data_IF_480964105676
#
_entry.id   IF_480964105676
#
_cell.length_a   1.000
_cell.length_b   1.000
_cell.length_c   1.000
_cell.angle_alpha   90.00
_cell.angle_beta   90.00
_cell.angle_gamma   90.00
#
_symmetry.space_group_name_H-M   'P 1'
#
loop_
_entity.id
_entity.type
_entity.pdbx_description
1 polymer ?
#
# COMPACT_ATOMS: atom_id res chain seq x y z
N UNK A 1 -11.58 -1.39 -7.61
CA UNK A 1 -10.89 -1.79 -8.81
C UNK A 1 -11.51 -3.01 -9.81
N UNK A 2 -11.44 -2.90 -10.94
CA UNK A 2 -11.84 -3.62 -11.91
C UNK A 2 -10.83 -4.06 -12.85
N UNK A 3 -9.82 -5.39 -13.89
CA UNK A 3 -8.85 -5.39 -14.44
C UNK A 3 -9.75 -5.50 -15.83
N UNK A 4 -9.34 -4.80 -16.49
CA UNK A 4 -9.28 -4.98 -18.49
C UNK A 4 -8.47 -5.58 -18.56
N UNK A 5 -8.74 -6.16 -20.19
CA UNK A 5 -8.16 -7.15 -20.77
C UNK A 5 -6.76 -6.28 -21.05
N UNK A 6 -6.81 -4.80 -21.25
CA UNK A 6 -5.84 -4.14 -21.18
C UNK A 6 -4.98 -3.93 -20.44
N UNK A 7 -5.08 -3.92 -19.66
CA UNK A 7 -4.83 -3.87 -18.42
C UNK A 7 -3.47 -5.61 -18.28
N UNK A 8 -4.13 -6.59 -18.75
CA UNK A 8 -3.23 -7.81 -18.37
C UNK A 8 -2.33 -7.69 -19.58
N UNK A 9 -2.33 -7.11 -21.02
CA UNK A 9 -1.25 -6.70 -21.55
C UNK A 9 -0.32 -5.86 -21.36
N UNK A 10 -0.75 -4.98 -20.37
CA UNK A 10 -0.17 -3.89 -19.71
C UNK A 10 0.94 -4.97 -18.75
N UNK A 11 0.22 -5.55 -17.94
CA UNK A 11 1.47 -5.77 -17.09
C UNK A 11 2.04 -7.51 -17.99
N UNK A 12 1.67 -7.60 -18.69
CA UNK A 12 2.42 -9.19 -19.76
C UNK A 12 3.88 -8.47 -20.18
N UNK A 13 3.73 -7.13 -20.72
CA UNK A 13 4.74 -6.26 -21.23
C UNK A 13 5.81 -5.25 -20.55
N UNK A 14 4.83 -5.48 -18.99
CA UNK A 14 5.66 -4.57 -18.37
C UNK A 14 7.33 -5.52 -18.25
N UNK A 15 8.43 -4.08 -18.19
CA UNK A 15 9.75 -4.69 -17.53
C UNK A 15 10.25 -4.76 -15.78
N UNK A 16 9.03 -3.80 -15.59
CA UNK A 16 9.05 -3.52 -13.82
C UNK A 16 7.53 -2.84 -13.64
N UNK A 17 7.42 -3.19 -12.24
CA UNK A 17 6.19 -3.38 -11.57
C UNK A 17 6.44 -3.04 -10.28
N UNK A 18 5.78 -1.60 -9.98
CA UNK A 18 5.65 -1.17 -8.17
C UNK A 18 4.39 -1.42 -7.93
N UNK A 19 4.10 -2.08 -6.51
CA UNK A 19 2.51 -2.25 -6.50
C UNK A 19 2.67 -1.94 -4.43
N UNK A 20 1.46 -1.52 -4.23
CA UNK A 20 1.68 -1.64 -2.29
C UNK A 20 2.00 -2.78 -1.63
N UNK A 21 0.81 -3.48 -2.01
CA UNK A 21 0.98 -5.16 -1.55
C UNK A 21 -0.41 -5.43 -1.68
N UNK A 22 -0.19 -6.93 -0.91
CA UNK A 22 -1.86 -8.06 -1.17
C UNK A 22 -2.44 -7.18 0.13
N UNK A 23 -1.88 -6.33 1.18
CA UNK A 23 -2.99 -5.83 1.53
C UNK A 23 -4.05 -4.84 1.37
N UNK A 24 -3.37 -3.92 -0.07
CA UNK A 24 -4.03 -3.58 -0.80
C UNK A 24 -4.47 -3.70 -2.39
N UNK A 25 -4.00 -4.09 -3.07
CA UNK A 25 -4.20 -4.80 -4.33
C UNK A 25 -4.31 -6.57 -4.61
N UNK A 26 -4.66 -6.82 -3.25
CA UNK A 26 -4.84 -8.19 -3.69
C UNK A 26 -5.09 -9.02 -4.75
N UNK A 27 -6.31 -7.95 -5.70
CA UNK A 27 -6.17 -8.30 -7.01
C UNK A 27 -5.40 -8.58 -7.97
N UNK A 28 -4.28 -8.42 -7.83
CA UNK A 28 -3.06 -8.17 -8.85
C UNK A 28 -1.88 -9.46 -8.89
N UNK A 29 -2.17 -9.74 -7.31
CA UNK A 29 -1.17 -11.57 -6.85
C UNK A 29 -1.14 -12.27 -8.10
N UNK A 30 -2.46 -12.90 -8.28
CA UNK A 30 -2.75 -13.81 -9.36
C UNK A 30 -2.46 -13.35 -10.78
N UNK A 31 -2.94 -12.19 -11.04
CA UNK A 31 -1.92 -11.40 -12.48
C UNK A 31 -0.46 -11.34 -12.08
N UNK A 32 0.31 -10.98 -11.44
CA UNK A 32 1.62 -10.68 -11.17
C UNK A 32 2.14 -11.91 -11.15
N UNK A 33 1.28 -13.49 -10.81
CA UNK A 33 2.29 -14.58 -10.58
C UNK A 33 2.08 -15.35 -12.25
N UNK A 34 0.84 -15.09 -12.87
CA UNK A 34 0.58 -15.83 -13.97
C UNK A 34 0.83 -14.99 -15.17
N UNK A 35 0.80 -13.65 -15.32
CA UNK A 35 0.68 -12.67 -16.31
C UNK A 35 2.29 -12.00 -16.53
N UNK A 36 2.54 -11.24 -15.37
CA UNK A 36 3.76 -9.97 -15.64
C UNK A 36 4.54 -11.19 -14.99
N UNK A 37 5.04 -12.33 -15.83
CA UNK A 37 6.15 -13.36 -15.73
C UNK A 37 7.96 -12.80 -15.61
N UNK A 38 7.65 -12.15 -16.61
CA UNK A 38 9.14 -11.30 -17.40
C UNK A 38 9.32 -10.20 -16.47
N UNK A 39 8.47 -9.16 -15.90
CA UNK A 39 8.48 -8.01 -15.08
C UNK A 39 9.01 -8.78 -13.75
N UNK A 40 10.61 -7.49 -13.48
CA UNK A 40 10.82 -7.32 -12.04
C UNK A 40 9.29 -6.50 -11.36
N UNK A 41 9.20 -7.35 -9.86
CA UNK A 41 7.89 -7.02 -9.07
C UNK A 41 8.38 -6.42 -7.86
N UNK A 42 8.37 -5.41 -7.45
CA UNK A 42 8.43 -4.53 -6.05
C UNK A 42 7.21 -4.10 -5.37
N UNK A 43 7.38 -5.23 -4.86
CA UNK A 43 6.19 -5.05 -3.47
C UNK A 43 6.57 -3.52 -2.54
N UNK A 44 5.87 -2.33 -2.37
CA UNK A 44 6.37 -1.08 -1.60
C UNK A 44 6.11 -1.27 -0.21
N UNK A 45 5.61 -1.98 0.53
CA UNK A 45 5.27 -2.08 1.81
C UNK A 45 6.33 -3.22 2.09
N UNK A 46 7.30 -4.29 1.50
CA UNK A 46 8.18 -5.25 1.83
C UNK A 46 9.72 -4.24 2.03
N UNK A 47 9.66 -3.29 1.97
CA UNK A 47 10.57 -2.12 1.79
C UNK A 47 10.70 -1.91 2.96
N UNK A 48 12.26 -2.35 3.88
CA UNK A 48 12.55 -2.29 4.88
C UNK A 48 12.78 -0.75 6.15
N UNK A 49 12.95 0.28 5.12
CA UNK A 49 13.05 1.68 5.55
C UNK A 49 11.65 2.30 5.81
N UNK A 50 10.70 1.59 5.76
CA UNK A 50 9.03 1.60 5.66
C UNK A 50 8.58 1.58 7.31
N UNK A 51 8.20 2.90 7.62
CA UNK A 51 7.23 2.84 9.04
C UNK A 51 6.18 1.80 8.43
N UNK A 52 5.35 0.64 8.75
CA UNK A 52 4.40 -0.22 8.59
C UNK A 52 3.46 -0.04 9.99
N UNK A 53 2.31 0.49 9.50
CA UNK A 53 1.34 0.14 10.64
C UNK A 53 0.80 -0.78 10.98
N UNK A 54 -0.28 -1.00 11.98
CA UNK A 54 -1.82 -2.25 11.73
C UNK A 54 -2.61 -1.33 11.69
N UNK A 55 -3.45 -2.25 11.14
CA UNK A 55 -4.35 -1.51 10.92
C UNK A 55 -5.23 -1.14 12.84
N UNK A 56 -5.85 0.17 13.13
CA UNK A 56 -6.50 0.25 14.25
C UNK A 56 -7.52 -0.95 14.53
N UNK A 57 -7.81 -1.49 15.70
CA UNK A 57 -8.74 -2.62 16.08
C UNK A 57 -10.11 -1.66 15.93
N UNK A 58 -11.11 -2.26 15.20
CA UNK A 58 -12.38 -1.46 15.02
C UNK A 58 -12.78 -1.95 16.35
N UNK A 59 -12.54 -1.13 17.28
CA UNK A 59 -14.02 -0.82 17.97
C UNK A 59 -15.20 -0.91 16.86
N UNK A 60 -16.35 -1.84 17.19
CA UNK A 60 -17.78 -1.25 16.67
C UNK A 60 -18.08 -1.10 14.81
N UNK A 61 -17.82 -2.38 14.33
CA UNK A 61 -18.04 -2.94 13.08
C UNK A 61 -17.90 -4.32 12.42
N UNK A 62 -17.26 -5.40 13.09
CA UNK A 62 -16.99 -6.46 12.30
C UNK A 62 -17.61 -7.94 13.73
N UNK A 63 -18.35 -7.40 14.09
CA UNK A 63 -19.00 -8.51 15.27
C UNK A 63 -20.25 -8.25 14.77
N UNK A 64 -21.06 -9.28 13.58
CA UNK A 64 -22.41 -9.46 12.93
C UNK A 64 -21.88 -11.12 12.98
N UNK A 65 -21.64 -11.57 14.27
CA UNK A 65 -21.08 -13.28 14.32
C UNK A 65 -22.66 -13.90 14.81
N UNK A 66 -23.93 -13.77 13.83
CA UNK A 66 -24.99 -14.13 14.41
C UNK A 66 -24.46 -16.12 15.09
N UNK A 67 -24.73 -16.21 16.35
CA UNK A 67 -24.41 -16.58 17.89
C UNK A 67 -26.08 -17.33 17.18
N UNK A 68 -26.59 -18.12 16.55
CA UNK A 68 -27.69 -18.70 16.48
C UNK A 68 -27.46 -20.12 17.13
N UNK A 69 -28.28 -20.73 18.31
CA UNK A 69 -28.20 -21.89 18.46
C UNK A 69 -28.95 -22.77 18.02
N UNK A 70 -28.27 -24.11 17.78
CA UNK A 70 -29.20 -24.86 17.18
C UNK A 70 -28.32 -26.55 16.16
N UNK A 71 -28.21 -27.73 17.31
CA UNK A 71 -28.50 -28.68 16.21
C UNK A 71 -26.84 -29.41 16.07
N UNK A 72 -26.88 -30.37 16.71
CA UNK A 72 -25.76 -31.45 16.47
C UNK A 72 -26.40 -32.07 15.24
N UNK A 73 -24.80 -32.60 14.67
CA UNK A 73 -24.24 -33.42 13.80
C UNK A 73 -23.16 -33.27 12.85
N UNK A 74 -22.51 -34.83 13.02
CA UNK A 74 -21.00 -35.25 12.10
C UNK A 74 -20.18 -34.42 11.62
N UNK A 75 -19.20 -34.78 11.81
CA UNK A 75 -17.46 -35.20 11.05
C UNK A 75 -18.04 -34.39 10.03
N UNK A 76 -17.09 -33.32 9.59
CA UNK A 76 -16.93 -33.17 8.15
C UNK A 76 -15.14 -32.44 8.32
N UNK A 77 -14.36 -32.14 8.22
CA UNK A 77 -13.02 -32.12 7.25
C UNK A 77 -13.51 -30.20 6.32
N UNK A 78 -14.13 -29.87 7.49
CA UNK A 78 -13.96 -28.12 6.86
C UNK A 78 -13.01 -27.86 6.95
N UNK A 79 -12.29 -27.57 5.54
CA UNK A 79 -11.52 -26.09 5.40
C UNK A 79 -11.81 -25.43 5.48
N UNK A 80 -11.54 -24.10 6.42
CA UNK A 80 -11.79 -22.66 6.63
C UNK A 80 -11.53 -22.32 5.65
N UNK A 81 -12.47 -21.87 4.80
CA UNK A 81 -11.74 -21.16 3.50
C UNK A 81 -11.86 -19.70 4.64
N UNK A 82 -10.67 -19.77 4.52
CA UNK A 82 -10.01 -18.07 5.25
C UNK A 82 -10.87 -17.08 4.00
N UNK A 83 -11.92 -16.60 4.13
CA UNK A 83 -12.39 -15.71 3.65
C UNK A 83 -11.49 -14.37 3.71
N UNK A 84 -11.03 -14.05 2.55
CA UNK A 84 -10.50 -12.42 2.10
C UNK A 84 -10.27 -12.05 3.13
N UNK A 85 -9.24 -12.49 4.07
CA UNK A 85 -8.62 -11.85 5.03
C UNK A 85 -8.44 -10.61 4.66
N UNK A 86 -8.79 -9.17 5.08
CA UNK A 86 -8.31 -8.04 4.98
C UNK A 86 -7.14 -7.61 5.42
N UNK A 87 -6.16 -7.39 4.92
CA UNK A 87 -4.73 -7.55 5.33
C UNK A 87 -4.46 -7.09 7.00
N UNK A 88 -3.05 -7.57 7.47
CA UNK A 88 -2.69 -7.22 8.95
C UNK A 88 -2.18 -6.16 8.84
N UNK A 89 -2.11 -5.19 8.11
CA UNK A 89 -1.33 -3.30 7.90
C UNK A 89 -2.22 -2.95 7.14
N UNK A 90 -2.70 -1.28 8.06
CA UNK A 90 -3.04 -0.42 6.85
C UNK A 90 -2.04 0.28 5.95
N UNK A 91 -2.39 -0.16 5.03
CA UNK A 91 -1.81 -0.29 2.97
C UNK A 91 -1.54 1.59 2.75
N UNK A 92 -1.79 2.36 3.48
CA UNK A 92 -1.94 3.61 3.24
C UNK A 92 -0.34 4.34 3.56
N UNK A 93 0.24 4.05 3.15
CA UNK A 93 2.04 3.76 3.36
C UNK A 93 2.24 5.47 3.27
N UNK A 94 2.24 6.11 1.85
CA UNK A 94 2.37 6.83 1.24
C UNK A 94 1.72 8.09 1.67
N UNK A 95 1.11 8.44 2.92
CA UNK A 95 0.28 9.35 3.63
C UNK A 95 1.58 9.87 4.80
N UNK A 96 2.38 8.80 4.95
CA UNK A 96 3.68 9.29 5.57
C UNK A 96 5.08 10.02 4.63
N UNK A 97 5.03 10.95 5.27
CA UNK A 97 5.48 11.39 3.92
C UNK A 97 7.58 11.21 3.87
N UNK A 98 7.77 10.19 4.84
CA UNK A 98 9.00 9.72 5.40
C UNK A 98 9.43 8.14 4.53
N UNK A 99 7.77 7.73 4.45
CA UNK A 99 7.71 6.70 3.76
C UNK A 99 7.84 7.07 1.95
N UNK A 100 7.43 8.33 1.74
CA UNK A 100 7.06 8.87 -0.13
C UNK A 100 8.61 8.78 -0.11
N UNK A 101 9.26 9.12 0.84
CA UNK A 101 10.88 9.40 0.31
C UNK A 101 11.35 8.21 0.37
N UNK A 102 11.11 7.60 1.27
CA UNK A 102 11.96 5.89 1.03
C UNK A 102 11.45 4.75 -0.05
N UNK A 103 10.09 5.20 -0.32
CA UNK A 103 9.38 4.56 -1.85
C UNK A 103 9.99 5.02 -3.38
N UNK A 104 10.50 6.36 -3.31
CA UNK A 104 10.99 7.10 -4.31
C UNK A 104 12.28 6.37 -4.49
N UNK A 105 13.27 6.34 -2.97
CA UNK A 105 14.87 6.40 -3.10
C UNK A 105 14.84 4.88 -3.38
N UNK A 106 13.90 3.60 -3.15
CA UNK A 106 13.82 2.15 -3.64
C UNK A 106 13.31 2.22 -5.22
N UNK A 107 12.42 2.80 -5.63
CA UNK A 107 12.13 2.81 -7.06
C UNK A 107 13.01 3.32 -8.17
N UNK A 108 13.76 4.71 -7.85
CA UNK A 108 15.26 4.84 -8.30
C UNK A 108 15.91 4.14 -8.46
N UNK A 109 16.13 3.33 -7.47
CA UNK A 109 17.47 2.49 -7.57
C UNK A 109 16.98 1.20 -8.76
N UNK A 110 15.65 0.45 -8.60
CA UNK A 110 15.15 -0.06 -9.47
C UNK A 110 15.13 0.47 -10.86
N UNK A 111 14.97 1.61 -10.96
CA UNK A 111 14.89 2.44 -12.77
C UNK A 111 16.16 2.35 -12.86
N UNK A 112 16.83 3.00 -12.28
CA UNK A 112 18.52 3.02 -12.54
C UNK A 112 19.30 1.84 -13.04
N UNK A 113 18.87 0.50 -12.55
CA UNK A 113 19.33 -0.77 -12.30
C UNK A 113 18.57 -1.53 -14.17
N UNK A 114 17.68 -1.10 -14.12
CA UNK A 114 16.93 -1.69 -15.26
C UNK A 114 17.04 -0.66 -16.92
N UNK A 115 16.84 0.94 -16.59
CA UNK A 115 18.05 1.36 -17.25
C UNK A 115 18.60 2.69 -17.29
N UNK A 116 20.33 1.96 -17.14
CA UNK A 116 21.07 2.85 -16.95
C UNK A 116 21.43 3.98 -17.59
N UNK A 117 20.86 4.06 -18.97
CA UNK A 117 21.30 4.89 -19.84
C UNK A 117 20.05 6.41 -19.26
N UNK A 118 19.56 6.35 -18.87
CA UNK A 118 18.46 7.20 -17.81
C UNK A 118 18.70 7.71 -16.66
N UNK A 119 19.70 7.25 -16.19
CA UNK A 119 20.27 7.13 -14.54
C UNK A 119 20.28 8.73 -14.23
N UNK A 120 21.18 9.48 -14.79
CA UNK A 120 20.85 10.85 -14.71
C UNK A 120 19.49 11.62 -14.56
N UNK A 121 18.79 11.09 -15.29
CA UNK A 121 17.48 11.64 -15.62
C UNK A 121 16.15 11.16 -14.14
N UNK A 122 17.46 9.68 -13.66
CA UNK A 122 16.41 9.51 -12.61
C UNK A 122 16.56 10.01 -11.41
N UNK A 123 18.04 9.92 -11.27
CA UNK A 123 18.19 11.11 -10.08
C UNK A 123 18.07 12.76 -9.74
N UNK A 124 17.97 13.07 -11.23
CA UNK A 124 17.13 14.67 -10.95
C UNK A 124 15.94 14.39 -10.59
N UNK A 125 15.30 13.41 -11.21
CA UNK A 125 13.80 13.13 -10.60
C UNK A 125 13.59 12.51 -9.11
N UNK A 126 14.45 11.96 -8.70
CA UNK A 126 14.41 11.51 -7.47
C UNK A 126 14.90 12.99 -6.57
N UNK A 127 15.84 14.11 -6.85
CA UNK A 127 16.61 14.96 -6.08
C UNK A 127 15.52 15.85 -5.71
N UNK A 128 14.34 16.45 -7.27
CA UNK A 128 13.93 17.18 -7.08
C UNK A 128 12.15 16.67 -6.63
N UNK A 129 12.09 15.23 -6.65
CA UNK A 129 10.85 14.87 -5.55
C UNK A 129 11.07 15.16 -4.10
N UNK A 130 12.39 14.84 -3.89
CA UNK A 130 12.63 14.72 -2.12
C UNK A 130 12.80 16.30 -1.71
N UNK A 131 12.89 16.91 -2.41
CA UNK A 131 12.59 18.51 -2.10
C UNK A 131 11.50 18.65 -1.81
N UNK A 132 10.54 18.32 -3.03
CA UNK A 132 9.03 19.00 -3.32
C UNK A 132 8.78 18.55 -1.86
N UNK A 133 8.93 16.79 -1.66
CA UNK A 133 8.61 16.47 0.01
C UNK A 133 8.33 17.29 1.10
N UNK A 134 9.80 17.59 1.51
CA UNK A 134 10.72 17.91 2.04
C UNK A 134 9.92 19.64 2.42
N UNK A 135 9.71 20.74 1.45
CA UNK A 135 8.69 21.95 1.25
C UNK A 135 7.25 21.53 2.15
N UNK A 136 6.87 20.45 1.31
CA UNK A 136 5.63 20.07 1.58
C UNK A 136 5.45 19.90 3.25
N UNK A 137 6.11 18.73 3.59
CA UNK A 137 6.11 18.49 5.24
C UNK A 137 5.90 19.43 5.64
N UNK A 138 7.25 20.27 5.40
CA UNK A 138 7.11 21.85 6.13
C UNK A 138 5.57 22.49 6.09
N UNK A 139 5.27 22.49 5.36
CA UNK A 139 3.97 23.79 4.88
C UNK A 139 2.61 22.87 5.47
N UNK A 140 2.43 21.49 5.25
CA UNK A 140 1.79 21.35 5.88
C UNK A 140 1.64 20.90 7.44
N UNK A 141 3.05 20.74 8.60
CA UNK A 141 2.92 21.13 9.47
C UNK A 141 2.28 22.72 10.26
N UNK A 142 3.21 23.54 9.41
CA UNK A 142 2.59 25.13 9.35
C UNK A 142 0.86 25.18 9.16
N UNK A 143 0.42 24.71 7.93
CA UNK A 143 -0.72 24.33 8.23
C UNK A 143 -1.92 23.88 9.65
N UNK A 144 -1.52 22.81 10.04
CA UNK A 144 -1.78 22.05 11.14
C UNK A 144 -1.13 22.41 12.23
N UNK A 145 -0.72 23.80 12.96
CA UNK A 145 0.11 24.14 14.38
C UNK A 145 -1.01 24.94 15.27
N UNK A 146 -2.38 25.14 14.69
CA UNK A 146 -3.77 25.25 14.99
C UNK A 146 -4.55 23.13 15.48
N UNK A 147 -4.91 23.48 16.41
CA UNK A 147 -5.67 21.90 16.76
C UNK A 147 -6.51 21.76 15.83
N UNK A 148 -6.39 20.69 15.22
CA UNK A 148 -8.12 20.35 14.17
C UNK A 148 -8.52 18.91 14.27
N UNK A 149 -9.59 18.92 14.72
CA UNK A 149 -10.46 17.55 14.75
C UNK A 149 -11.07 17.55 13.56
N UNK A 150 -11.01 16.30 12.94
CA UNK A 150 -11.89 15.87 11.90
C UNK A 150 -12.68 14.89 11.74
N UNK A 151 -13.44 14.46 11.18
CA UNK A 151 -14.20 13.07 11.02
C UNK A 151 -14.34 12.54 9.40
N UNK A 152 -13.82 11.58 9.15
CA UNK A 152 -13.29 11.26 7.73
C UNK A 152 -13.99 9.78 7.89
N UNK A 153 -15.32 9.48 6.82
CA UNK A 153 -15.84 8.07 6.61
C UNK A 153 -14.88 7.06 6.12
N UNK A 154 -14.01 7.09 5.60
CA UNK A 154 -13.12 6.46 5.75
C UNK A 154 -11.16 6.16 6.29
N UNK A 155 -11.18 5.44 7.01
CA UNK A 155 -10.00 5.22 8.16
C UNK A 155 -9.03 4.73 7.23
N UNK A 156 -8.28 6.20 6.80
CA UNK A 156 -6.84 6.12 5.90
C UNK A 156 -6.06 6.32 6.10
N UNK A 157 -6.19 7.84 7.12
CA UNK A 157 -5.12 8.49 7.59
C UNK A 157 -4.39 8.17 8.51
N UNK A 158 -4.08 7.27 9.14
CA UNK A 158 -3.52 6.97 10.31
C UNK A 158 -1.52 7.06 10.49
N UNK A 159 -1.59 7.25 9.10
CA UNK A 159 0.17 7.60 8.62
C UNK A 159 0.34 8.93 8.54
N UNK A 160 -0.89 10.27 8.24
CA UNK A 160 -0.94 11.20 7.94
C UNK A 160 -1.42 11.87 9.51
N UNK A 161 -2.11 11.29 10.44
CA UNK A 161 -2.24 11.35 11.59
C UNK A 161 -0.96 11.14 12.45
N UNK A 162 -0.10 10.21 12.33
CA UNK A 162 1.11 9.98 13.00
C UNK A 162 1.91 10.68 12.71
N UNK A 163 2.32 11.00 11.20
CA UNK A 163 3.20 12.15 10.76
C UNK A 163 2.97 13.63 11.61
N UNK A 164 1.86 14.28 11.45
CA UNK A 164 1.77 15.47 11.77
C UNK A 164 0.78 15.57 12.91
N UNK A 165 1.00 14.66 13.48
CA UNK A 165 0.09 14.64 15.08
C UNK A 165 -1.20 15.40 15.42
N UNK A 166 -2.05 15.08 13.85
CA UNK A 166 -3.10 15.35 14.20
C UNK A 166 -4.59 14.15 14.56
#
# INVERSE_FOLDING_TARGET
FSMKPSHAKMLQNADLIFWVGEDLESFLEKPLSSIAKKAEKIELMSIKELTVLRFREKNISDKHDHKEKGGKHADHKEKVHDGHAHGKYDPHIWLDTMNAKAMLNEMAAHLIENDPKNEAKYKSNLDKALKDIDKLTIEVMTDLSNSVSSIVFHDAYQYFEKRFNV
#
